data_IF_925455043754
#
_entry.id   IF_925455043754
#
_cell.length_a   1.000
_cell.length_b   1.000
_cell.length_c   1.000
_cell.angle_alpha   90.00
_cell.angle_beta   90.00
_cell.angle_gamma   90.00
#
_symmetry.space_group_name_H-M   'P 1'
#
loop_
_entity.id
_entity.type
_entity.pdbx_description
1 polymer ?
#
# COMPACT_ATOMS: atom_id res chain seq x y z
N UNK A 1 -4.58 -2.42 21.79
CA UNK A 1 -5.44 -1.92 20.37
C UNK A 1 -4.30 -2.57 19.33
N UNK A 2 -5.28 -3.51 17.73
CA UNK A 2 -4.41 -3.91 16.65
C UNK A 2 -4.10 -2.67 15.64
N UNK A 3 -2.72 -2.98 15.41
CA UNK A 3 -2.50 -1.64 14.26
C UNK A 3 -3.24 -1.98 13.05
N UNK A 4 -3.06 -1.12 12.41
CA UNK A 4 -4.52 -0.78 11.06
C UNK A 4 -3.57 -1.44 9.99
N UNK A 5 -3.37 -1.63 9.19
CA UNK A 5 -2.56 -1.85 7.86
C UNK A 5 -3.35 -1.59 6.37
N UNK A 6 -3.08 -0.77 5.53
CA UNK A 6 -4.10 -0.66 4.10
C UNK A 6 -2.97 -1.29 3.22
N UNK A 7 -3.72 -2.23 2.46
CA UNK A 7 -3.15 -2.48 1.22
C UNK A 7 -3.92 -2.49 -0.03
N UNK A 8 -2.99 -1.61 -1.36
CA UNK A 8 -3.62 -0.85 -2.09
C UNK A 8 -3.08 -2.03 -2.85
N UNK A 9 -4.63 -3.26 -3.61
CA UNK A 9 -3.92 -3.90 -4.55
C UNK A 9 -5.11 -4.40 -5.46
N UNK A 10 -4.64 -4.49 -6.57
CA UNK A 10 -5.97 -4.48 -7.73
C UNK A 10 -6.57 -5.59 -8.08
N UNK A 11 -5.11 -6.91 -7.60
CA UNK A 11 -5.75 -8.43 -8.00
C UNK A 11 -6.00 -9.04 -6.51
N UNK A 12 -7.27 -9.25 -6.82
CA UNK A 12 -8.29 -10.16 -5.65
C UNK A 12 -7.31 -11.41 -5.35
N UNK A 13 -6.56 -12.36 -5.66
CA UNK A 13 -6.00 -13.26 -5.20
C UNK A 13 -4.81 -12.72 -4.54
N UNK A 14 -3.95 -12.00 -4.81
CA UNK A 14 -2.82 -11.29 -3.91
C UNK A 14 -3.48 -10.37 -2.78
N UNK A 15 -4.98 -9.69 -2.66
CA UNK A 15 -5.00 -9.04 -1.83
C UNK A 15 -5.75 -9.93 -0.69
N UNK A 16 -6.68 -11.06 -1.24
CA UNK A 16 -6.87 -12.21 -0.37
C UNK A 16 -5.34 -12.81 0.66
N UNK A 17 -4.52 -13.63 0.07
CA UNK A 17 -3.23 -13.75 0.39
C UNK A 17 -2.44 -13.08 1.70
N UNK A 18 -2.63 -11.50 1.38
CA UNK A 18 -2.47 -10.79 2.07
C UNK A 18 -2.81 -10.62 3.73
N UNK A 19 -4.10 -10.04 2.93
CA UNK A 19 -5.61 -10.26 4.59
C UNK A 19 -5.47 -11.43 5.13
N UNK A 20 -5.25 -12.62 4.66
CA UNK A 20 -5.09 -13.45 5.57
C UNK A 20 -3.35 -13.70 6.36
N UNK A 21 -2.78 -13.58 5.51
CA UNK A 21 -1.69 -13.43 6.05
C UNK A 21 -1.38 -12.38 8.01
N UNK A 22 -1.79 -11.15 7.22
CA UNK A 22 -1.97 -10.49 8.19
C UNK A 22 -2.98 -10.13 9.12
N UNK A 23 -4.05 -10.42 9.35
CA UNK A 23 -5.08 -10.94 10.00
C UNK A 23 -4.58 -11.97 11.31
N UNK A 24 -3.78 -12.99 10.57
CA UNK A 24 -3.94 -13.80 11.12
C UNK A 24 -2.30 -13.74 12.10
N UNK A 25 -1.58 -12.75 11.84
CA UNK A 25 -0.77 -12.41 12.52
C UNK A 25 -1.18 -11.10 14.03
N UNK A 26 -2.55 -10.65 13.54
CA UNK A 26 -3.08 -10.05 14.84
C UNK A 26 -3.08 -8.54 14.44
N UNK A 27 -3.47 -8.24 12.98
CA UNK A 27 -3.23 -6.70 12.58
C UNK A 27 -4.84 -6.57 12.03
N UNK A 28 -5.11 -5.58 11.81
CA UNK A 28 -6.22 -4.99 11.23
C UNK A 28 -6.20 -4.79 9.82
N UNK A 29 -7.02 -5.21 9.06
CA UNK A 29 -6.53 -4.46 7.78
C UNK A 29 -7.84 -3.77 6.77
N UNK A 30 -7.47 -3.24 6.18
CA UNK A 30 -8.40 -2.46 5.21
C UNK A 30 -8.01 -2.61 3.47
N UNK A 31 -9.01 -3.07 2.87
CA UNK A 31 -8.07 -3.55 1.03
C UNK A 31 -8.65 -2.33 0.42
N UNK A 32 -8.20 -1.80 -0.17
CA UNK A 32 -8.18 -0.54 -1.19
C UNK A 32 -7.74 -1.34 -2.88
N UNK A 33 -8.87 -1.11 -3.77
CA UNK A 33 -8.37 -2.16 -5.02
C UNK A 33 -7.79 -1.26 -6.16
N UNK A 34 -7.48 0.15 -5.84
CA UNK A 34 -7.27 0.67 -7.07
C UNK A 34 -6.54 2.14 -6.21
N UNK A 35 -5.64 3.04 -6.79
CA UNK A 35 -5.13 4.41 -5.67
C UNK A 35 -6.43 5.26 -5.89
N UNK A 36 -6.98 5.57 -5.81
CA UNK A 36 -7.62 6.37 -5.77
C UNK A 36 -8.90 6.00 -4.04
N UNK A 37 -9.22 4.87 -3.92
CA UNK A 37 -9.68 4.07 -2.91
C UNK A 37 -9.01 4.03 -2.06
N UNK A 38 -7.22 3.72 -2.31
CA UNK A 38 -6.47 3.75 -1.05
C UNK A 38 -6.29 5.29 -0.54
N UNK A 39 -6.41 6.03 -1.77
CA UNK A 39 -6.42 7.46 -1.21
C UNK A 39 -7.39 7.80 -0.04
N UNK A 40 -8.95 7.72 -0.17
CA UNK A 40 -9.56 8.01 0.36
C UNK A 40 -10.00 7.50 1.78
N UNK A 41 -9.31 5.81 2.19
CA UNK A 41 -8.79 5.20 2.31
C UNK A 41 -7.98 5.85 3.84
N UNK A 42 -6.96 6.42 3.14
CA UNK A 42 -5.24 7.08 3.93
C UNK A 42 -6.47 8.27 4.36
N UNK A 43 -6.97 8.77 4.55
CA UNK A 43 -7.75 10.68 4.43
C UNK A 43 -8.68 10.22 5.28
N UNK A 44 -9.39 8.84 5.64
CA UNK A 44 -10.21 8.78 6.53
C UNK A 44 -10.22 8.05 7.82
N UNK A 45 -9.11 7.18 7.77
CA UNK A 45 -8.64 6.59 9.01
C UNK A 45 -7.25 6.66 9.02
N UNK A 46 -6.66 5.67 10.19
CA UNK A 46 -5.15 6.26 10.59
C UNK A 46 -4.78 4.68 10.21
N UNK A 47 -3.51 4.53 9.53
CA UNK A 47 -2.52 3.17 9.45
C UNK A 47 -1.53 3.58 9.67
N UNK A 48 -1.07 2.19 10.24
CA UNK A 48 0.42 2.09 10.93
C UNK A 48 1.44 1.75 9.54
N UNK A 49 0.78 1.05 8.75
CA UNK A 49 1.21 0.41 7.47
C UNK A 49 1.14 0.79 5.98
N UNK A 50 1.29 0.99 5.03
CA UNK A 50 0.53 0.60 3.76
C UNK A 50 1.51 0.07 3.22
N UNK A 51 0.62 -0.85 2.14
CA UNK A 51 1.33 -1.84 1.40
C UNK A 51 0.44 -1.91 0.03
N UNK A 52 1.64 -1.27 -1.19
CA UNK A 52 1.37 -0.58 -1.90
C UNK A 52 1.69 -1.00 -3.78
N UNK A 53 0.75 -1.63 -4.33
CA UNK A 53 0.84 -2.07 -5.62
C UNK A 53 1.25 -0.80 -6.57
N UNK A 54 2.44 -0.71 -7.26
CA UNK A 54 3.01 0.19 -8.28
C UNK A 54 2.40 0.01 -9.38
N UNK A 55 1.73 -1.15 -9.86
CA UNK A 55 0.91 -1.61 -11.09
C UNK A 55 0.18 -1.81 -11.18
N UNK A 56 -0.88 -0.78 -10.63
CA UNK A 56 -2.53 -0.24 -10.65
C UNK A 56 -2.77 0.63 -11.74
N UNK A 57 -3.67 -0.17 -12.63
CA UNK A 57 -4.74 0.53 -13.37
C UNK A 57 -5.07 1.98 -12.59
N UNK A 58 -5.23 3.22 -13.84
CA UNK A 58 -5.54 4.22 -13.27
C UNK A 58 -4.72 5.32 -12.50
N UNK A 59 -4.20 4.66 -11.65
CA UNK A 59 -3.24 5.88 -11.00
C UNK A 59 -1.67 5.00 -11.03
N UNK A 60 -0.56 5.57 -10.92
CA UNK A 60 0.60 5.43 -10.88
C UNK A 60 0.78 5.27 -9.15
N UNK A 61 1.32 3.88 -8.69
CA UNK A 61 1.57 3.48 -7.49
C UNK A 61 2.47 4.69 -7.02
N UNK A 62 3.43 4.94 -7.66
CA UNK A 62 4.56 6.07 -7.64
C UNK A 62 3.94 7.16 -6.72
N UNK A 63 2.77 8.20 -7.84
CA UNK A 63 2.17 8.41 -7.55
C UNK A 63 1.67 9.09 -6.07
N UNK A 64 0.80 7.77 -5.97
CA UNK A 64 -0.48 7.37 -4.67
C UNK A 64 0.98 7.90 -3.37
N UNK A 65 2.45 7.33 -3.54
CA UNK A 65 3.05 7.32 -2.25
C UNK A 65 3.40 8.72 -2.32
N UNK A 66 3.60 9.46 -3.26
CA UNK A 66 4.26 10.57 -3.19
C UNK A 66 2.81 11.45 -2.77
N UNK A 67 1.84 11.65 -2.78
CA UNK A 67 0.82 12.30 -2.38
C UNK A 67 0.41 11.86 -0.90
N UNK A 68 0.58 10.69 -0.52
CA UNK A 68 0.76 10.13 0.83
C UNK A 68 1.85 10.80 1.85
N UNK A 69 3.26 11.05 0.75
CA UNK A 69 4.15 11.54 1.61
C UNK A 69 3.89 12.99 2.23
N UNK A 70 3.10 13.71 1.54
CA UNK A 70 3.12 15.08 1.84
C UNK A 70 2.45 15.40 3.11
N UNK A 71 1.92 14.05 3.32
CA UNK A 71 0.81 14.50 4.62
C UNK A 71 1.38 13.64 5.66
N UNK A 72 2.37 12.62 5.02
CA UNK A 72 2.44 11.79 6.41
C UNK A 72 3.73 10.83 6.58
N UNK A 73 4.40 10.97 7.49
CA UNK A 73 5.35 9.82 7.49
C UNK A 73 5.03 8.32 7.69
N UNK A 74 3.79 7.94 7.59
CA UNK A 74 3.40 6.33 7.82
C UNK A 74 4.40 5.52 6.88
N UNK A 75 4.94 4.22 6.97
CA UNK A 75 5.89 3.47 6.25
C UNK A 75 5.33 2.97 5.54
N UNK A 76 5.53 2.70 3.73
CA UNK A 76 4.88 2.06 2.75
C UNK A 76 5.98 1.55 2.56
N UNK A 77 5.43 -0.04 1.94
CA UNK A 77 5.75 -0.68 1.23
C UNK A 77 5.92 -0.94 -0.10
N UNK A 78 6.47 -0.91 -1.39
CA UNK A 78 5.99 -1.23 -2.21
C UNK A 78 6.21 -2.02 -2.83
N UNK A 79 5.28 -2.97 -3.30
CA UNK A 79 4.99 -4.46 -4.40
C UNK A 79 4.93 -4.35 -5.46
N UNK A 80 5.53 -5.14 -6.17
CA UNK A 80 5.55 -4.72 -7.36
C UNK A 80 5.84 -6.64 -8.45
N UNK A 81 5.54 -6.83 -9.24
CA UNK A 81 5.69 -7.91 -10.26
C UNK A 81 6.79 -7.61 -11.58
N UNK A 82 7.11 -6.69 -11.23
CA UNK A 82 8.03 -5.81 -12.22
C UNK A 82 9.49 -6.51 -12.24
N UNK A 83 10.46 -5.48 -12.88
CA UNK A 83 11.42 -5.35 -12.65
C UNK A 83 12.22 -4.99 -11.10
N UNK A 84 12.40 -5.63 -9.86
CA UNK A 84 12.48 -5.99 -8.77
C UNK A 84 13.27 -4.67 -8.29
N UNK A 85 14.63 -4.54 -9.36
CA UNK A 85 15.57 -4.10 -8.93
C UNK A 85 15.29 -2.32 -9.27
N UNK A 86 14.89 -2.13 -10.37
CA UNK A 86 14.51 -0.53 -10.23
C UNK A 86 13.15 -0.29 -9.47
N UNK A 87 12.33 -1.04 -9.42
CA UNK A 87 11.21 -0.68 -8.10
C UNK A 87 11.93 -0.50 -6.50
N UNK A 88 12.91 -1.47 -6.34
CA UNK A 88 13.55 -1.56 -5.16
C UNK A 88 14.28 0.37 -5.09
N UNK A 89 15.05 0.74 -6.11
CA UNK A 89 15.33 1.48 -5.85
C UNK A 89 14.49 2.48 -6.18
N UNK A 90 13.40 2.83 -6.71
CA UNK A 90 12.48 3.90 -6.73
C UNK A 90 11.66 4.18 -5.28
N UNK A 91 11.48 2.43 -4.61
CA UNK A 91 11.24 2.81 -3.11
C UNK A 91 11.78 3.36 -1.90
N UNK A 92 13.66 3.51 -2.44
CA UNK A 92 14.54 3.93 -1.55
C UNK A 92 14.33 5.09 -1.80
N UNK A 93 13.89 5.72 -2.61
CA UNK A 93 14.14 7.22 -3.09
C UNK A 93 12.68 8.06 -2.34
N UNK A 94 11.61 7.03 -2.01
CA UNK A 94 10.32 7.59 -1.92
C UNK A 94 10.09 7.47 -0.05
N UNK A 95 11.42 6.75 0.45
CA UNK A 95 11.20 6.86 1.61
C UNK A 95 10.26 5.53 2.56
N UNK A 96 10.27 4.60 1.25
CA UNK A 96 9.24 3.53 1.54
C UNK A 96 9.78 2.78 2.66
#
# INVERSE_FOLDING_TARGET
MKEHILIIEDEKAIQDVLYDLLTDAGYEVSLASDGLEGLSFFQSQSFALILLDIMMPKIDGYAVCELMRKESDIPIIMLTAMDEEEAQIRAFELQV
#
